data_IF_203941326588
#
_entry.id   IF_203941326588
#
_cell.length_a   1.000
_cell.length_b   1.000
_cell.length_c   1.000
_cell.angle_alpha   90.00
_cell.angle_beta   90.00
_cell.angle_gamma   90.00
#
_symmetry.space_group_name_H-M   'P 1'
#
loop_
_entity.id
_entity.type
_entity.pdbx_description
1 polymer ?
#
# COMPACT_ATOMS: atom_id res chain seq x y z
N UNK A 1 5.86 -6.06 14.36
CA UNK A 1 4.64 -5.82 13.30
C UNK A 1 3.67 -6.68 12.73
N UNK A 2 2.15 -6.39 12.76
CA UNK A 2 1.25 -6.57 12.41
C UNK A 2 0.76 -6.13 11.28
N UNK A 3 -0.33 -7.22 10.51
CA UNK A 3 -0.96 -6.77 8.90
C UNK A 3 -2.34 -7.19 9.41
N UNK A 4 -3.28 -6.57 8.92
CA UNK A 4 -4.44 -6.90 8.74
C UNK A 4 -5.51 -6.57 7.86
N UNK A 5 -6.32 -7.18 7.13
CA UNK A 5 -6.92 -6.85 6.17
C UNK A 5 -8.46 -6.51 6.41
N UNK A 6 -9.01 -5.54 6.56
CA UNK A 6 -10.07 -5.00 6.65
C UNK A 6 -11.18 -4.28 5.62
N UNK A 7 -12.44 -4.32 5.79
CA UNK A 7 -13.19 -3.47 4.58
C UNK A 7 -12.56 -2.43 3.74
N UNK A 8 -12.00 -1.49 4.95
CA UNK A 8 -11.29 -0.21 4.46
C UNK A 8 -9.99 -0.21 3.54
N UNK A 9 -9.59 -1.64 3.71
CA UNK A 9 -8.27 -1.38 3.35
C UNK A 9 -7.53 -2.25 4.13
N UNK A 10 -5.96 -2.30 4.06
CA UNK A 10 -4.98 -2.84 4.80
C UNK A 10 -4.63 -2.19 5.56
N UNK A 11 -4.47 -2.49 7.16
CA UNK A 11 -4.10 -1.95 8.74
C UNK A 11 -2.80 -2.01 8.45
N UNK A 12 -1.61 -1.83 9.00
CA UNK A 12 -0.82 -2.17 9.38
C UNK A 12 -0.33 -1.35 10.58
N UNK A 13 0.39 -2.17 11.73
CA UNK A 13 0.22 -1.63 13.00
C UNK A 13 1.65 -2.13 13.77
N UNK A 14 2.71 -1.42 14.75
CA UNK A 14 3.48 -2.32 15.39
C UNK A 14 3.99 -0.99 16.66
N UNK A 15 5.09 -1.08 17.18
CA UNK A 15 5.59 0.09 17.71
C UNK A 15 7.03 0.13 17.21
N UNK A 16 7.83 1.57 17.54
CA UNK A 16 8.86 1.44 17.57
C UNK A 16 9.41 1.69 18.18
N UNK A 17 10.45 0.80 19.19
CA UNK A 17 11.37 0.64 19.89
C UNK A 17 12.38 1.98 19.77
N UNK A 18 12.46 2.75 20.51
CA UNK A 18 12.96 3.95 20.75
C UNK A 18 13.00 4.13 22.08
N UNK A 19 13.40 3.32 23.21
CA UNK A 19 13.65 3.73 24.66
C UNK A 19 12.07 3.36 25.10
N UNK A 20 11.20 4.37 24.73
CA UNK A 20 9.92 4.34 25.61
C UNK A 20 8.84 3.45 24.74
N UNK A 21 8.88 2.92 23.60
CA UNK A 21 8.25 2.36 22.38
C UNK A 21 7.23 2.86 22.14
N UNK A 22 6.55 3.73 20.90
CA UNK A 22 5.87 4.20 20.20
C UNK A 22 5.44 3.49 19.49
N UNK A 23 4.01 3.39 19.76
CA UNK A 23 3.07 2.62 18.35
C UNK A 23 2.80 3.69 17.84
N UNK A 24 2.82 2.64 16.38
CA UNK A 24 2.14 3.27 15.18
C UNK A 24 0.59 2.38 14.52
N UNK A 25 0.24 3.39 13.67
CA UNK A 25 -1.14 2.72 13.12
C UNK A 25 -1.15 3.45 11.78
N UNK A 26 -0.91 2.34 10.35
CA UNK A 26 -1.52 2.75 9.02
C UNK A 26 -2.52 2.35 8.39
N UNK A 27 -3.56 3.14 7.87
CA UNK A 27 -4.42 2.62 7.14
C UNK A 27 -3.85 2.83 5.68
N UNK A 28 -4.55 1.81 4.47
CA UNK A 28 -3.86 1.80 3.26
C UNK A 28 -4.89 1.47 2.47
N UNK A 29 -5.32 2.40 1.77
CA UNK A 29 -7.01 1.98 0.97
C UNK A 29 -5.95 1.31 -0.46
N UNK A 30 -6.53 0.48 -0.88
CA UNK A 30 -5.90 -0.08 -2.46
C UNK A 30 -6.71 -0.16 -3.18
N UNK A 31 -6.71 -0.11 -4.49
CA UNK A 31 -7.97 -0.25 -5.55
C UNK A 31 -6.92 -0.62 -7.13
N UNK A 32 -8.19 -0.20 -8.27
CA UNK A 32 -8.00 -0.51 -9.30
C UNK A 32 -7.66 0.75 -9.69
N UNK A 33 -7.46 0.65 -10.67
CA UNK A 33 -6.96 2.49 -11.86
C UNK A 33 -6.39 2.26 -12.72
N UNK A 34 -7.23 2.36 -14.10
CA UNK A 34 -5.95 2.54 -15.26
C UNK A 34 -5.20 0.87 -15.03
N UNK A 35 -6.26 -0.45 -14.81
CA UNK A 35 -5.29 -1.42 -14.67
C UNK A 35 -4.23 -1.86 -14.16
N UNK A 36 -4.02 -0.70 -13.05
CA UNK A 36 -3.01 -1.35 -12.05
C UNK A 36 -3.51 -1.16 -10.62
N UNK A 37 -2.59 -1.77 -10.13
CA UNK A 37 -2.78 -1.60 -8.53
C UNK A 37 -2.38 -0.30 -7.64
N UNK A 38 -3.37 0.35 -7.30
CA UNK A 38 -3.12 1.26 -6.00
C UNK A 38 -2.94 1.86 -5.03
N UNK A 39 -2.39 1.84 -4.52
CA UNK A 39 -2.11 2.17 -2.96
C UNK A 39 -2.45 3.80 -2.39
N UNK A 40 -2.96 4.29 -1.63
CA UNK A 40 -2.83 5.30 -0.62
C UNK A 40 -3.07 5.25 0.69
N UNK A 41 -2.18 6.00 1.32
CA UNK A 41 -2.19 6.25 2.61
C UNK A 41 -3.10 6.98 3.13
N UNK A 42 -4.36 6.47 3.64
CA UNK A 42 -5.68 7.20 4.33
C UNK A 42 -5.57 7.37 5.65
N UNK A 43 -4.78 7.07 6.26
CA UNK A 43 -4.29 7.33 8.13
C UNK A 43 -2.99 6.86 8.13
N UNK A 44 -2.64 7.67 8.86
CA UNK A 44 -0.77 7.55 9.81
C UNK A 44 -1.17 8.24 11.27
N UNK A 45 -0.88 7.13 12.23
CA UNK A 45 -0.87 7.83 13.62
C UNK A 45 0.46 7.01 14.16
N UNK A 46 1.16 7.73 14.98
CA UNK A 46 2.26 7.37 15.66
C UNK A 46 2.01 8.17 17.52
N UNK A 47 1.86 7.01 18.37
CA UNK A 47 1.43 7.73 19.93
C UNK A 47 0.27 8.49 19.48
N UNK A 48 0.07 9.64 20.25
CA UNK A 48 -0.88 10.92 20.30
C UNK A 48 -1.15 11.55 19.05
N UNK A 49 0.11 11.47 17.78
CA UNK A 49 0.42 12.72 16.81
C UNK A 49 -0.17 11.95 15.64
N UNK A 50 -0.98 12.71 15.28
CA UNK A 50 -1.44 12.89 13.64
C UNK A 50 -0.05 12.95 12.83
N UNK A 51 0.91 12.26 11.80
CA UNK A 51 1.78 12.34 11.53
C UNK A 51 1.37 12.98 9.74
N UNK A 52 0.60 13.73 9.62
CA UNK A 52 0.25 14.21 7.83
C UNK A 52 1.02 14.44 7.52
N UNK A 53 2.50 15.35 7.94
CA UNK A 53 3.19 15.83 7.20
C UNK A 53 4.72 15.04 7.19
N UNK A 54 4.65 13.69 8.13
CA UNK A 54 5.63 12.66 7.38
C UNK A 54 5.01 11.98 6.17
N UNK A 55 3.82 11.84 6.33
CA UNK A 55 2.96 10.91 4.84
C UNK A 55 4.07 10.85 3.79
N UNK A 56 4.59 11.99 3.21
CA UNK A 56 5.17 12.17 1.95
C UNK A 56 6.02 11.38 1.94
N UNK A 57 6.94 11.91 3.20
CA UNK A 57 8.39 11.65 3.49
C UNK A 57 8.42 9.88 3.27
N UNK A 58 7.66 9.33 4.40
CA UNK A 58 7.02 7.42 4.09
C UNK A 58 7.16 6.91 3.14
N UNK A 59 5.83 7.81 1.94
CA UNK A 59 5.82 7.70 0.89
C UNK A 59 6.68 7.08 -0.09
N UNK A 60 8.19 8.44 -0.32
CA UNK A 60 8.86 8.78 -0.73
C UNK A 60 9.72 7.46 -0.16
N UNK A 61 9.86 6.96 0.94
CA UNK A 61 11.22 5.62 1.61
C UNK A 61 10.26 4.37 0.68
N UNK A 62 9.10 4.67 1.04
CA UNK A 62 8.31 3.20 0.30
C UNK A 62 8.74 3.28 -1.15
N UNK A 63 8.14 4.26 -2.28
CA UNK A 63 8.74 3.79 -3.46
C UNK A 63 10.50 3.98 -3.40
N UNK A 64 11.31 4.51 -2.81
CA UNK A 64 12.44 4.11 -2.99
C UNK A 64 13.31 2.74 -2.44
N UNK A 65 12.27 1.94 -1.68
CA UNK A 65 13.00 1.08 -0.85
C UNK A 65 12.46 -0.35 -2.03
N UNK A 66 12.00 0.28 -3.58
CA UNK A 66 11.45 -1.26 -4.04
C UNK A 66 11.99 -0.13 -5.69
N UNK A 67 11.89 -1.16 -6.72
CA UNK A 67 11.94 -0.56 -8.36
C UNK A 67 9.99 -0.88 -9.15
N UNK A 68 9.31 -1.39 -8.54
CA UNK A 68 8.21 -1.83 -8.65
C UNK A 68 7.52 -0.72 -8.96
N UNK A 69 7.44 0.32 -7.46
CA UNK A 69 6.23 1.23 -7.09
C UNK A 69 6.60 2.24 -7.63
N UNK A 70 5.79 3.10 -8.42
CA UNK A 70 6.04 4.24 -8.83
C UNK A 70 4.93 5.45 -7.61
N UNK A 71 5.45 6.52 -7.19
CA UNK A 71 4.99 7.29 -6.59
C UNK A 71 4.10 8.94 -7.54
N UNK A 72 2.92 8.76 -7.13
CA UNK A 72 2.42 9.84 -8.45
C UNK A 72 1.21 10.30 -7.23
N UNK A 73 1.44 11.88 -7.15
CA UNK A 73 0.10 12.25 -6.02
C UNK A 73 -0.32 11.89 -4.66
N UNK A 74 1.00 11.48 -4.55
CA UNK A 74 0.89 10.69 -2.60
C UNK A 74 0.18 9.51 -2.80
N UNK A 75 0.60 8.81 -4.16
CA UNK A 75 0.06 7.39 -4.60
C UNK A 75 0.72 6.41 -5.16
N UNK A 76 0.88 5.02 -4.57
CA UNK A 76 1.93 4.24 -5.14
C UNK A 76 1.03 3.00 -6.36
N UNK A 77 1.61 3.48 -7.18
CA UNK A 77 1.26 2.73 -8.68
C UNK A 77 2.25 1.61 -8.27
N UNK A 78 1.67 0.18 -8.44
CA UNK A 78 1.80 -1.23 -8.98
C UNK A 78 1.69 -1.78 -10.33
N UNK A 79 2.48 -1.80 -11.18
CA UNK A 79 2.06 -2.07 -12.28
C UNK A 79 2.34 -3.58 -12.78
N UNK A 80 1.57 -4.55 -12.47
CA UNK A 80 1.39 -5.86 -12.53
C UNK A 80 2.10 -6.15 -13.90
N UNK A 81 1.83 -6.00 -14.59
CA UNK A 81 1.93 -6.32 -16.29
C UNK A 81 3.29 -5.86 -16.25
N UNK A 82 3.75 -5.11 -15.95
CA UNK A 82 4.88 -4.42 -15.81
C UNK A 82 6.42 -5.47 -15.40
N UNK A 83 5.63 -5.51 -13.92
CA UNK A 83 6.52 -6.59 -13.68
C UNK A 83 6.80 -7.77 -14.02
N UNK A 84 5.36 -8.89 -14.74
CA UNK A 84 5.54 -9.74 -15.12
C UNK A 84 6.07 -10.03 -16.96
N UNK A 85 6.16 -8.53 -17.45
CA UNK A 85 6.93 -8.70 -18.87
C UNK A 85 8.39 -8.48 -18.11
N UNK A 86 8.84 -7.75 -17.02
CA UNK A 86 10.47 -7.83 -16.81
C UNK A 86 10.69 -9.23 -16.52
N UNK A 87 9.95 -10.10 -15.49
CA UNK A 87 9.90 -11.91 -15.83
C UNK A 87 10.05 -12.18 -16.97
N UNK A 88 9.48 -11.60 -17.88
CA UNK A 88 9.89 -12.40 -19.00
C UNK A 88 8.10 -13.41 -19.24
N UNK A 89 7.35 -13.02 -19.09
CA UNK A 89 6.28 -13.51 -18.97
C UNK A 89 5.36 -12.34 -19.58
N UNK A 90 4.81 -12.71 -20.74
CA UNK A 90 3.74 -11.32 -21.63
C UNK A 90 2.16 -11.49 -21.17
N UNK A 91 2.05 -11.95 -20.34
CA UNK A 91 0.78 -11.84 -19.90
C UNK A 91 0.55 -10.22 -19.66
N UNK A 92 -0.89 -10.48 -20.06
CA UNK A 92 -1.75 -8.81 -19.65
C UNK A 92 -3.04 -9.20 -18.30
N UNK A 93 -2.74 -8.49 -17.00
CA UNK A 93 -3.69 -9.24 -16.19
C UNK A 93 -5.34 -8.16 -16.01
N UNK A 94 -4.99 -7.01 -16.99
CA UNK A 94 -6.36 -6.50 -17.04
C UNK A 94 -7.44 -6.45 -15.87
N UNK A 95 -6.61 -6.06 -14.55
CA UNK A 95 -7.22 -5.64 -13.55
C UNK A 95 -8.22 -4.96 -13.66
N UNK A 96 -9.22 -5.12 -12.92
CA UNK A 96 -11.04 -4.64 -13.04
C UNK A 96 -11.27 -3.80 -11.96
N UNK A 97 -10.79 -5.18 -10.32
CA UNK A 97 -11.35 -4.74 -9.08
C UNK A 97 -10.57 -4.68 -8.39
N UNK A 98 -10.55 -4.67 -7.33
CA UNK A 98 -9.33 -5.51 -5.89
C UNK A 98 -10.51 -4.42 -4.08
N UNK A 99 -11.09 -5.71 -3.88
CA UNK A 99 -11.71 -5.84 -2.45
C UNK A 99 -10.75 -6.23 -1.79
N UNK A 100 -11.02 -5.59 -0.68
CA UNK A 100 -10.72 -5.98 0.55
C UNK A 100 -11.94 -6.06 1.53
N UNK A 101 -12.00 -7.78 2.04
CA UNK A 101 -12.69 -8.20 3.34
C UNK A 101 -11.86 -8.45 4.31
N UNK A 102 -12.60 -8.83 5.17
CA UNK A 102 -11.86 -9.61 6.45
C UNK A 102 -10.95 -10.48 6.56
N UNK A 103 -9.58 -10.28 6.48
CA UNK A 103 -8.51 -11.30 6.28
C UNK A 103 -8.62 -11.22 4.58
N UNK A 104 -9.13 -10.48 4.17
CA UNK A 104 -8.88 -11.09 2.43
C UNK A 104 -9.17 -10.14 1.56
N UNK A 105 -8.08 -10.43 0.83
CA UNK A 105 -7.88 -9.39 -0.55
C UNK A 105 -8.34 -9.70 -1.87
N UNK A 106 -9.17 -9.96 -2.57
CA UNK A 106 -9.81 -10.27 -3.73
C UNK A 106 -9.61 -9.48 -4.75
N UNK A 107 -8.72 -10.23 -6.23
CA UNK A 107 -8.17 -9.05 -7.31
C UNK A 107 -8.88 -10.28 -7.81
N UNK A 108 -9.72 -8.97 -9.04
CA UNK A 108 -10.80 -9.79 -10.51
C UNK A 108 -9.87 -9.16 -11.44
N UNK A 109 -9.66 -9.85 -12.21
CA UNK A 109 -9.19 -9.66 -13.63
C UNK A 109 -10.04 -10.33 -14.91
N UNK A 110 -10.30 -9.33 -15.83
CA UNK A 110 -11.23 -9.49 -17.11
C UNK A 110 -10.88 -9.88 -18.15
#
# INVERSE_FOLDING_TARGET
MRFAIIPEGIHVSGTYETGIGIPFQMLWQVSVSEEKVVARLGKLKAGFLSLGWVKQYLLQEVAAATTVLELRDETLIFDVDALLQDQGLPLRTHLTSLRCDYASLTIESG
#
